data_IF_218174037905
#
_entry.id   IF_218174037905
#
_cell.length_a   1.000
_cell.length_b   1.000
_cell.length_c   1.000
_cell.angle_alpha   90.00
_cell.angle_beta   90.00
_cell.angle_gamma   90.00
#
_symmetry.space_group_name_H-M   'P 1'
#
loop_
_entity.id
_entity.type
_entity.pdbx_description
1 polymer ?
#
# COMPACT_ATOMS: atom_id res chain seq x y z
N UNK A 1 17.80 0.06 1.00
CA UNK A 1 16.54 -1.30 1.27
C UNK A 1 15.65 -1.87 0.26
N UNK A 2 15.03 -0.99 -0.50
CA UNK A 2 13.95 -0.92 -1.90
C UNK A 2 14.66 -1.73 -2.78
N UNK A 3 16.31 -1.56 -3.11
CA UNK A 3 17.07 -2.53 -3.76
C UNK A 3 17.19 -3.62 -3.62
N UNK A 4 18.09 -3.92 -2.42
CA UNK A 4 17.79 -4.79 -1.56
C UNK A 4 17.03 -5.71 -1.68
N UNK A 5 15.55 -5.21 -1.26
CA UNK A 5 14.52 -5.96 -1.13
C UNK A 5 13.85 -6.53 -2.67
N UNK A 6 14.37 -5.83 -3.82
CA UNK A 6 14.61 -6.44 -5.38
C UNK A 6 15.25 -7.38 -5.23
N UNK A 7 16.84 -7.35 -4.97
CA UNK A 7 17.59 -8.48 -5.24
C UNK A 7 17.21 -9.58 -4.44
N UNK A 8 16.55 -9.21 -3.10
CA UNK A 8 15.96 -10.72 -2.24
C UNK A 8 15.28 -11.56 -3.13
N UNK A 9 13.97 -11.13 -3.90
CA UNK A 9 12.84 -11.11 -4.31
C UNK A 9 13.06 -11.61 -5.42
N UNK A 10 14.57 -11.48 -6.03
CA UNK A 10 14.84 -12.13 -7.42
C UNK A 10 14.15 -11.11 -8.66
N UNK A 11 13.73 -9.65 -8.69
CA UNK A 11 13.00 -8.80 -9.09
C UNK A 11 13.96 -8.09 -9.91
N UNK A 12 14.12 -7.62 -11.47
CA UNK A 12 14.73 -7.15 -11.98
C UNK A 12 13.92 -6.11 -13.23
N UNK A 13 14.26 -4.73 -12.86
CA UNK A 13 13.16 -4.13 -14.21
C UNK A 13 12.69 -3.08 -13.52
N UNK A 14 12.66 -3.19 -12.09
CA UNK A 14 12.14 -1.91 -11.68
C UNK A 14 13.23 -0.31 -11.76
N UNK A 15 12.33 0.84 -11.85
CA UNK A 15 12.80 2.21 -12.08
C UNK A 15 12.96 3.09 -11.14
N UNK A 16 11.76 2.52 -10.21
CA UNK A 16 11.83 3.69 -8.65
C UNK A 16 10.52 2.82 -7.87
N UNK A 17 10.17 3.89 -6.84
CA UNK A 17 9.51 3.48 -6.19
C UNK A 17 8.66 4.65 -5.61
N UNK A 18 7.57 4.69 -5.50
CA UNK A 18 6.63 5.46 -6.04
C UNK A 18 6.54 5.73 -4.34
N UNK A 19 6.23 6.79 -3.43
CA UNK A 19 5.79 7.17 -2.13
C UNK A 19 4.59 8.12 -1.96
N UNK A 20 3.78 7.80 -1.27
CA UNK A 20 3.16 8.87 -1.02
C UNK A 20 2.25 8.78 0.43
N UNK A 21 2.08 9.95 1.09
CA UNK A 21 1.84 9.97 2.45
C UNK A 21 0.02 10.50 2.53
N UNK A 22 -0.56 9.99 3.35
CA UNK A 22 -2.27 9.87 3.93
C UNK A 22 -1.98 10.46 4.99
N UNK A 23 -1.56 12.23 5.39
CA UNK A 23 -1.54 12.86 6.54
C UNK A 23 -2.37 12.23 7.56
N UNK A 24 -3.70 12.40 7.04
CA UNK A 24 -5.02 12.62 7.97
C UNK A 24 -4.78 11.24 8.88
N UNK A 25 -4.30 10.47 8.12
CA UNK A 25 -4.28 8.92 9.08
C UNK A 25 -2.73 8.53 8.92
N UNK A 26 -2.14 9.01 9.01
CA UNK A 26 -0.50 9.00 9.54
C UNK A 26 0.02 7.67 8.44
N UNK A 27 -0.37 7.18 7.25
CA UNK A 27 -0.10 6.17 6.35
C UNK A 27 0.96 6.70 5.39
N UNK A 28 2.10 5.62 5.40
CA UNK A 28 3.01 6.14 4.01
C UNK A 28 3.10 5.09 3.80
N UNK A 29 3.04 5.36 1.89
CA UNK A 29 2.56 4.17 0.81
C UNK A 29 3.59 4.23 0.05
N UNK A 30 4.39 2.82 -0.44
CA UNK A 30 5.58 2.79 -1.20
C UNK A 30 4.90 1.05 -2.29
N UNK A 31 5.36 1.81 -3.19
CA UNK A 31 4.88 0.62 -4.58
C UNK A 31 6.10 0.71 -5.56
N UNK A 32 6.37 -0.57 -5.89
CA UNK A 32 7.68 -0.28 -6.94
C UNK A 32 6.89 0.22 -8.51
N UNK A 33 7.91 1.23 -9.32
CA UNK A 33 7.66 1.54 -10.78
C UNK A 33 8.22 0.45 -11.66
N UNK A 34 7.60 -0.90 -11.57
CA UNK A 34 8.23 -1.96 -12.79
C UNK A 34 6.60 -2.47 -13.80
N UNK A 35 7.15 -3.26 -14.68
CA UNK A 35 6.42 -3.55 -15.55
C UNK A 35 5.08 -4.75 -14.76
N UNK A 36 6.46 -5.43 -13.95
CA UNK A 36 5.66 -6.64 -13.20
C UNK A 36 4.92 -6.27 -12.16
N UNK A 37 4.17 -4.99 -11.97
CA UNK A 37 3.69 -4.58 -10.58
C UNK A 37 2.20 -4.14 -11.04
N UNK A 38 2.33 -4.46 -12.31
CA UNK A 38 0.84 -3.62 -12.99
C UNK A 38 -0.35 -4.92 -13.11
N UNK A 39 -1.27 -4.38 -12.54
CA UNK A 39 -2.84 -5.17 -12.49
C UNK A 39 -2.39 -6.15 -12.12
N UNK A 40 -3.13 -7.34 -12.42
CA UNK A 40 -4.08 -8.75 -12.55
C UNK A 40 -1.85 -9.02 -11.70
N UNK A 41 -0.86 -9.24 -12.91
CA UNK A 41 0.44 -9.73 -12.59
C UNK A 41 0.81 -9.27 -11.41
N UNK A 42 0.92 -7.84 -11.24
CA UNK A 42 1.40 -6.84 -10.01
C UNK A 42 0.55 -7.27 -8.76
N UNK A 43 -0.68 -7.76 -8.68
CA UNK A 43 -1.35 -8.32 -7.59
C UNK A 43 -0.39 -9.45 -7.02
N UNK A 44 -0.09 -10.40 -7.82
CA UNK A 44 0.37 -11.81 -7.74
C UNK A 44 1.57 -11.49 -7.40
N UNK A 45 2.77 -10.80 -8.28
CA UNK A 45 3.63 -10.36 -7.45
C UNK A 45 3.86 -9.91 -6.53
N UNK A 46 2.93 -9.24 -5.93
CA UNK A 46 2.66 -8.52 -4.43
C UNK A 46 2.85 -9.78 -3.52
N UNK A 47 1.53 -10.27 -4.06
CA UNK A 47 1.35 -11.66 -2.90
C UNK A 47 2.44 -12.68 -2.78
N UNK A 48 3.27 -12.76 -3.99
CA UNK A 48 4.38 -13.65 -3.35
C UNK A 48 5.49 -12.95 -2.88
N UNK A 49 6.15 -11.95 -3.67
CA UNK A 49 7.04 -11.22 -3.07
C UNK A 49 6.97 -9.83 -1.44
N UNK A 50 8.13 -10.21 -0.62
CA UNK A 50 7.69 -9.72 0.98
C UNK A 50 9.02 -9.23 1.03
N UNK A 51 9.88 -9.38 0.86
CA UNK A 51 11.31 -8.86 1.06
C UNK A 51 11.60 -6.83 1.73
N UNK A 52 10.63 -6.62 0.83
CA UNK A 52 10.39 -5.03 1.51
C UNK A 52 9.53 -4.62 2.51
N UNK A 53 8.51 -5.07 2.84
CA UNK A 53 7.17 -5.22 4.10
C UNK A 53 8.55 -5.49 5.28
N UNK A 54 9.37 -6.88 5.36
CA UNK A 54 9.74 -7.48 5.79
C UNK A 54 11.14 -6.69 6.49
N UNK A 55 11.86 -6.08 5.25
CA UNK A 55 13.33 -5.64 5.74
C UNK A 55 12.51 -4.23 6.39
N UNK A 56 11.49 -3.56 5.79
CA UNK A 56 11.15 -2.07 6.70
C UNK A 56 10.75 -2.35 7.63
N UNK A 57 10.08 -3.28 8.24
CA UNK A 57 9.32 -3.95 9.55
C UNK A 57 10.46 -4.40 10.74
N UNK A 58 11.58 -4.51 10.59
CA UNK A 58 12.73 -4.61 10.77
C UNK A 58 13.51 -3.40 11.20
N UNK A 59 13.53 -2.61 10.84
CA UNK A 59 14.14 -1.62 10.36
C UNK A 59 13.47 -0.72 10.85
N UNK A 60 12.18 -0.60 10.68
CA UNK A 60 11.39 0.81 11.85
C UNK A 60 11.21 0.55 13.15
N UNK A 61 10.91 -0.57 13.57
CA UNK A 61 10.86 -1.56 14.23
C UNK A 61 9.15 -1.25 14.76
N UNK A 62 8.19 -1.01 13.48
CA UNK A 62 7.08 -0.74 13.06
C UNK A 62 6.37 -1.76 12.67
N UNK A 63 4.89 -2.07 12.48
CA UNK A 63 4.27 -2.74 12.19
C UNK A 63 3.97 -2.33 10.32
N UNK A 64 4.49 -3.12 9.30
CA UNK A 64 4.49 -2.97 7.85
C UNK A 64 3.32 -4.31 7.27
N UNK A 65 2.24 -3.42 5.99
CA UNK A 65 1.55 -4.09 5.90
C UNK A 65 2.19 -4.29 4.12
N UNK A 66 1.91 -5.24 3.87
CA UNK A 66 1.75 -5.71 2.28
C UNK A 66 0.41 -5.64 1.68
N UNK A 67 -0.02 -5.22 0.90
CA UNK A 67 -1.95 -4.95 0.38
C UNK A 67 -1.06 -5.71 -1.22
N UNK A 68 -2.53 -6.51 -1.92
CA UNK A 68 -2.86 -7.18 -2.81
C UNK A 68 -4.33 -6.75 -2.77
N UNK A 69 -4.25 -6.32 -4.20
CA UNK A 69 -6.01 -5.98 -4.51
C UNK A 69 -5.46 -6.40 -6.33
N UNK A 70 -6.73 -7.37 -6.40
CA UNK A 70 -6.97 -8.07 -7.80
C UNK A 70 -8.88 -8.00 -7.83
N UNK A 71 -8.79 -6.96 -8.52
CA UNK A 71 -10.68 -6.25 -8.98
C UNK A 71 -11.14 -7.31 -9.32
N UNK A 72 -10.48 -8.75 -9.77
CA UNK A 72 -11.30 -10.35 -10.03
C UNK A 72 -11.14 -11.33 -9.58
N UNK A 73 -10.10 -11.56 -8.80
CA UNK A 73 -9.72 -12.46 -7.93
C UNK A 73 -9.83 -12.34 -6.15
N UNK A 74 -9.59 -11.09 -5.84
CA UNK A 74 -9.68 -11.25 -4.67
C UNK A 74 -9.18 -10.28 -4.00
N UNK A 75 -8.97 -9.88 -2.65
CA UNK A 75 -8.03 -9.01 -1.56
C UNK A 75 -7.03 -9.74 -0.72
N UNK A 76 -5.96 -9.06 -0.69
CA UNK A 76 -4.86 -9.43 0.63
C UNK A 76 -4.26 -8.52 1.34
N UNK A 77 -3.95 -8.57 2.73
CA UNK A 77 -3.26 -8.20 3.43
C UNK A 77 -2.24 -9.27 4.43
N UNK A 78 -0.92 -8.72 4.24
CA UNK A 78 -0.03 -10.05 4.75
C UNK A 78 0.80 -8.63 6.26
N UNK A 79 0.49 -8.54 6.84
CA UNK A 79 1.37 -7.77 8.56
C UNK A 79 2.58 -8.40 8.84
N UNK A 80 3.58 -7.44 8.53
CA UNK A 80 4.72 -7.70 9.43
C UNK A 80 4.99 -7.19 10.57
N UNK A 81 6.09 -7.66 11.51
CA UNK A 81 6.30 -6.87 12.76
C UNK A 81 8.00 -7.48 12.98
N UNK A 82 8.99 -6.65 12.69
CA UNK A 82 10.33 -7.07 13.31
C UNK A 82 10.67 -8.01 12.26
N UNK A 83 10.61 -7.99 10.53
CA UNK A 83 10.84 -8.92 10.02
C UNK A 83 10.43 -10.27 10.07
N UNK A 84 9.22 -10.31 10.97
CA UNK A 84 8.04 -11.76 10.75
C UNK A 84 7.09 -11.54 10.24
N UNK A 85 6.45 -12.33 9.56
CA UNK A 85 5.19 -12.52 9.50
C UNK A 85 3.96 -12.52 10.71
N UNK A 86 3.10 -11.18 11.18
CA UNK A 86 2.45 -11.87 12.40
C UNK A 86 1.29 -11.67 12.09
N UNK A 87 0.71 -11.77 10.91
CA UNK A 87 -1.18 -11.82 10.74
C UNK A 87 -1.37 -11.43 8.86
N UNK A 88 -2.36 -11.02 9.11
CA UNK A 88 -3.04 -11.05 7.65
C UNK A 88 -4.07 -11.51 7.50
N UNK A 89 -5.18 -11.12 6.20
CA UNK A 89 -6.32 -11.17 5.84
C UNK A 89 -6.66 -11.65 4.38
N UNK A 90 -6.76 -12.52 3.94
CA UNK A 90 -7.22 -13.19 2.80
C UNK A 90 -8.73 -12.98 2.15
N UNK A 91 -9.57 -12.01 1.12
CA UNK A 91 -10.57 -12.61 0.70
C UNK A 91 -10.63 -13.17 -1.08
N UNK A 92 -11.43 -14.12 -0.89
CA UNK A 92 -11.15 -14.66 -2.13
C UNK A 92 -12.41 -14.72 -2.64
N UNK A 93 -12.83 -13.31 -3.92
CA UNK A 93 -14.88 -13.63 -4.09
C UNK A 93 -15.35 -14.31 -4.84
N UNK A 94 -14.69 -15.03 -5.53
CA UNK A 94 -15.14 -16.79 -6.09
C UNK A 94 -15.76 -17.44 -4.11
N UNK A 95 -15.08 -17.40 -3.60
CA UNK A 95 -15.57 -17.70 -2.16
C UNK A 95 -16.52 -17.27 -1.23
N UNK A 96 -16.87 -15.80 -1.97
CA UNK A 96 -17.41 -14.98 -0.61
C UNK A 96 -18.95 -15.46 -0.76
N UNK A 97 -19.64 -16.40 -0.30
CA UNK A 97 -21.08 -16.16 0.21
C UNK A 97 -22.03 -14.89 0.02
N UNK A 98 -23.36 -15.33 -0.70
CA UNK A 98 -23.95 -13.66 -1.45
C UNK A 98 -25.08 -14.01 -0.15
N UNK A 99 -25.57 -12.83 0.73
CA UNK A 99 -26.97 -12.75 1.57
C UNK A 99 -28.23 -13.52 0.68
N UNK A 100 -28.40 -13.44 -0.26
CA UNK A 100 -29.00 -13.97 -1.38
C UNK A 100 -28.55 -14.26 -2.64
N UNK A 101 -28.90 -15.55 -3.00
CA UNK A 101 -28.96 -16.12 -4.46
C UNK A 101 -28.83 -15.11 -5.76
N UNK A 102 -28.79 -15.24 -6.82
CA UNK A 102 -28.42 -14.20 -7.69
C UNK A 102 -29.52 -13.86 -8.73
N UNK A 103 -30.19 -14.82 -8.95
CA UNK A 103 -31.25 -15.31 -9.44
C UNK A 103 -32.62 -14.50 -8.36
N UNK A 104 -32.38 -14.23 -7.51
CA UNK A 104 -33.49 -13.42 -6.65
C UNK A 104 -32.79 -11.78 -6.42
N UNK A 105 -31.96 -11.62 -6.90
CA UNK A 105 -31.49 -10.26 -7.20
C UNK A 105 -31.97 -9.69 -8.19
N UNK A 106 -32.18 -7.93 -7.51
CA UNK A 106 -32.36 -7.08 -9.17
C UNK A 106 -31.40 -6.42 -9.72
N UNK A 107 -31.76 -6.13 -11.08
CA UNK A 107 -30.35 -6.24 -11.72
C UNK A 107 -29.71 -4.43 -10.97
N UNK A 108 -30.32 -3.83 -10.65
CA UNK A 108 -29.93 -2.45 -9.86
C UNK A 108 -29.74 -2.87 -8.55
N UNK A 109 -29.97 -3.41 -7.65
CA UNK A 109 -29.55 -4.05 -6.15
C UNK A 109 -28.55 -5.11 -6.39
N UNK A 110 -28.39 -5.82 -7.27
CA UNK A 110 -27.21 -6.40 -7.73
C UNK A 110 -26.13 -5.58 -7.90
N UNK A 111 -26.09 -4.10 -8.51
CA UNK A 111 -25.21 -3.23 -9.06
C UNK A 111 -24.47 -2.70 -7.70
N UNK A 112 -25.80 -2.51 -6.98
CA UNK A 112 -25.33 -1.44 -5.77
C UNK A 112 -24.64 -2.19 -4.51
N UNK A 113 -25.17 -3.72 -4.78
CA UNK A 113 -24.26 -4.10 -4.10
C UNK A 113 -23.00 -4.66 -4.01
N UNK A 114 -22.95 -4.99 -5.52
CA UNK A 114 -21.08 -5.07 -6.14
C UNK A 114 -20.33 -3.97 -5.91
N UNK A 115 -21.43 -2.76 -5.43
CA UNK A 115 -20.76 -0.94 -5.23
C UNK A 115 -20.43 -1.21 -3.71
N UNK A 116 -20.76 -2.60 -3.45
CA UNK A 116 -20.85 -2.12 -1.92
C UNK A 116 -20.30 -4.06 -1.24
N UNK A 117 -20.22 -4.37 -1.87
CA UNK A 117 -19.35 -6.25 -2.12
C UNK A 117 -18.12 -5.57 -1.71
N UNK A 118 -17.03 -6.51 -1.46
CA UNK A 118 -15.76 -6.21 -1.04
C UNK A 118 -15.09 -5.65 -1.66
N UNK A 119 -14.80 -4.01 -2.27
CA UNK A 119 -13.60 -3.21 -2.70
C UNK A 119 -12.85 -3.08 -1.58
N UNK A 120 -12.87 -3.83 -0.13
CA UNK A 120 -11.92 -4.84 0.22
C UNK A 120 -12.72 -4.49 2.01
N UNK A 121 -12.13 -5.49 2.56
CA UNK A 121 -11.72 -5.59 4.04
C UNK A 121 -10.55 -4.78 4.21
N UNK A 122 -10.15 -4.33 3.33
CA UNK A 122 -8.34 -3.80 3.38
C UNK A 122 -9.35 -1.79 3.25
N UNK A 123 -10.36 -1.88 2.55
CA UNK A 123 -10.81 -0.16 2.14
C UNK A 123 -11.60 -0.27 3.98
N UNK A 124 -11.85 -1.54 4.39
CA UNK A 124 -12.85 -0.96 6.11
C UNK A 124 -11.58 -1.08 6.91
N UNK A 125 -10.91 -1.49 7.46
CA UNK A 125 -9.40 -1.89 7.90
C UNK A 125 -9.18 -0.52 8.11
N UNK A 126 -8.58 0.00 6.78
CA UNK A 126 -7.71 1.07 6.44
C UNK A 126 -8.79 2.11 6.29
N UNK A 127 -9.88 2.61 6.39
CA UNK A 127 -10.57 3.57 6.34
C UNK A 127 -10.77 4.44 4.57
N UNK A 128 -10.40 3.43 3.75
CA UNK A 128 -9.88 4.18 2.59
C UNK A 128 -11.37 3.49 2.02
N UNK A 129 -11.63 4.60 0.71
CA UNK A 129 -12.83 4.29 -0.12
C UNK A 129 -12.65 3.24 -1.34
N UNK A 130 -13.12 2.71 -2.06
CA UNK A 130 -12.36 1.59 -3.22
C UNK A 130 -12.07 3.04 -4.49
N UNK A 131 -12.38 4.02 -4.58
CA UNK A 131 -11.80 5.19 -5.11
C UNK A 131 -10.36 5.20 -5.06
N UNK A 132 -10.10 5.37 -3.63
CA UNK A 132 -8.69 5.84 -2.84
C UNK A 132 -7.85 4.42 -3.16
N UNK A 133 -8.15 3.13 -3.10
CA UNK A 133 -7.70 1.83 -3.15
C UNK A 133 -7.39 1.61 -4.82
N UNK A 134 -8.13 1.73 -5.94
CA UNK A 134 -7.82 1.76 -7.10
C UNK A 134 -6.88 2.85 -7.21
N UNK A 135 -6.80 4.26 -6.94
CA UNK A 135 -6.00 5.10 -6.92
C UNK A 135 -4.75 5.37 -6.39
N UNK A 136 -4.43 4.11 -5.64
CA UNK A 136 -3.26 3.97 -4.68
C UNK A 136 -1.84 3.97 -5.20
N UNK A 137 -1.69 3.95 -6.54
CA UNK A 137 -0.54 3.71 -6.83
C UNK A 137 0.05 5.14 -7.72
N UNK A 138 -1.19 5.97 -7.61
CA UNK A 138 -1.69 7.14 -8.88
C UNK A 138 -2.38 8.20 -7.67
N UNK A 139 -2.21 8.38 -6.48
CA UNK A 139 -2.72 9.21 -5.20
C UNK A 139 -1.61 10.83 -5.83
N UNK A 140 -2.05 12.10 -5.89
CA UNK A 140 -1.06 12.78 -5.29
C UNK A 140 -1.37 13.46 -4.30
N UNK A 141 -0.45 13.85 -3.51
CA UNK A 141 1.14 13.87 -4.40
C UNK A 141 1.45 12.36 -3.98
N UNK A 142 2.09 11.81 -4.80
CA UNK A 142 2.72 10.90 -5.26
C UNK A 142 4.41 11.13 -5.65
N UNK A 143 5.39 11.10 -5.08
CA UNK A 143 6.75 10.92 -5.67
C UNK A 143 7.65 10.21 -6.14
N UNK A 144 8.13 9.99 -7.00
CA UNK A 144 8.71 8.76 -7.68
C UNK A 144 10.19 9.28 -7.19
N UNK A 145 10.75 7.86 -6.52
CA UNK A 145 12.12 7.60 -6.05
C UNK A 145 12.85 6.78 -7.07
N UNK A 146 14.06 7.66 -7.66
CA UNK A 146 14.71 6.59 -8.55
C UNK A 146 15.27 5.25 -7.77
N UNK A 147 14.80 4.23 -8.20
CA UNK A 147 16.17 3.46 -7.93
C UNK A 147 17.61 3.42 -8.11
N UNK A 148 17.85 3.77 -9.15
CA UNK A 148 19.07 4.22 -9.35
C UNK A 148 19.81 5.92 -9.58
N UNK A 149 20.54 6.22 -8.56
CA UNK A 149 20.63 7.96 -8.07
C UNK A 149 21.41 7.96 -7.19
N UNK A 150 21.78 9.45 -6.92
CA UNK A 150 22.26 9.29 -5.52
C UNK A 150 21.69 10.24 -4.87
N UNK A 151 21.42 9.43 -3.12
CA UNK A 151 20.68 9.36 -2.03
C UNK A 151 20.24 10.72 -2.02
N UNK A 152 21.11 12.05 -2.15
CA UNK A 152 20.75 13.51 -1.32
C UNK A 152 19.25 13.58 -2.27
N UNK A 153 18.98 13.34 -3.57
CA UNK A 153 18.06 14.00 -4.18
C UNK A 153 16.43 13.17 -3.63
N UNK A 154 16.77 11.84 -3.08
CA UNK A 154 15.68 10.66 -3.00
C UNK A 154 15.69 11.69 -1.26
N UNK A 155 16.29 12.26 -0.52
CA UNK A 155 16.20 12.64 0.58
C UNK A 155 15.07 13.75 1.00
N UNK A 156 15.62 14.65 -0.27
CA UNK A 156 14.96 16.13 -0.22
C UNK A 156 13.63 16.48 -0.54
N UNK A 157 13.02 15.20 -1.33
CA UNK A 157 11.60 14.23 -1.48
C UNK A 157 11.29 13.90 -0.95
N UNK A 158 11.41 13.09 0.53
CA UNK A 158 10.89 12.28 1.27
C UNK A 158 11.09 13.98 2.36
N UNK A 159 11.75 14.44 2.71
CA UNK A 159 11.70 15.14 3.51
C UNK A 159 10.34 16.55 3.38
N UNK A 160 10.42 16.59 1.96
CA UNK A 160 8.98 17.98 1.18
C UNK A 160 7.64 16.98 1.55
N UNK A 161 7.86 15.74 1.94
CA UNK A 161 6.55 14.78 2.39
C UNK A 161 6.54 14.58 3.49
N UNK A 162 7.48 14.81 4.37
CA UNK A 162 7.00 15.12 6.26
C UNK A 162 6.76 16.10 6.24
N UNK A 163 5.87 16.21 7.51
CA UNK A 163 6.15 17.80 8.15
C UNK A 163 7.00 18.00 8.33
N UNK A 164 7.90 19.37 7.61
CA UNK A 164 8.60 20.16 8.43
C UNK A 164 7.90 20.11 10.30
N UNK A 165 8.84 19.41 11.28
CA UNK A 165 8.87 19.65 12.51
C UNK A 165 8.88 20.91 12.96
N UNK A 166 8.28 22.46 12.68
CA UNK A 166 8.17 23.67 13.45
C UNK A 166 8.22 23.23 15.17
N UNK A 167 9.02 22.83 15.82
CA UNK A 167 9.81 23.13 16.92
C UNK A 167 9.32 24.44 17.19
N UNK A 168 8.61 25.03 17.16
CA UNK A 168 8.90 26.59 17.81
C UNK A 168 9.37 26.44 18.94
N UNK A 169 10.63 26.62 19.38
CA UNK A 169 11.19 26.68 20.70
C UNK A 169 10.14 27.52 21.28
N UNK A 170 9.75 27.14 22.71
CA UNK A 170 9.34 28.60 23.52
C UNK A 170 10.45 29.54 23.44
N UNK A 171 10.23 31.00 23.03
CA UNK A 171 11.15 32.06 23.26
C UNK A 171 11.31 32.17 24.66
N UNK A 172 12.53 31.82 25.09
CA UNK A 172 12.95 32.04 26.43
C UNK A 172 13.40 33.63 26.98
N UNK A 173 12.22 33.74 27.68
CA UNK A 173 12.07 34.90 28.33
C UNK A 173 13.42 35.13 28.89
N UNK A 174 14.09 36.00 28.37
CA UNK A 174 14.77 37.16 28.83
C UNK A 174 14.57 38.01 30.41
N UNK A 175 15.42 37.04 31.15
CA UNK A 175 15.05 37.96 32.44
C UNK A 175 16.80 38.68 32.16
#
# INVERSE_FOLDING_TARGET
MAREALALDGAMGATGLKVSVNRRRKVVRLAYVAPFTEGRQGAHWYAAHHALPRLLSRATNAAVQAYVYDPDEGEQVIAYGNGRRVGGERVVYEDVELPVPLDQMDDAAFKHMQERWPMGHLAYVFGLTRKELLRLPRVAPGHELALEGRDAEGAAVLEALLPTCQVTLPESDAL
#
